data_IF_166590397293
#
_entry.id   IF_166590397293
#
_cell.length_a   1.000
_cell.length_b   1.000
_cell.length_c   1.000
_cell.angle_alpha   90.00
_cell.angle_beta   90.00
_cell.angle_gamma   90.00
#
_symmetry.space_group_name_H-M   'P 1'
#
loop_
_entity.id
_entity.type
_entity.pdbx_description
1 polymer ?
#
# COMPACT_ATOMS: atom_id res chain seq x y z
N UNK A 1 69.91 0.11 -10.64
CA UNK A 1 68.83 -0.88 -10.30
C UNK A 1 68.15 0.16 -9.75
N UNK A 2 68.00 1.13 -8.98
CA UNK A 2 66.76 2.23 -8.43
C UNK A 2 65.77 2.82 -9.43
N UNK A 3 65.52 3.34 -10.67
CA UNK A 3 64.91 3.87 -11.46
C UNK A 3 63.90 2.73 -12.46
N UNK A 4 64.73 1.70 -12.18
CA UNK A 4 63.50 0.65 -12.70
C UNK A 4 62.18 0.18 -11.89
N UNK A 5 63.25 0.09 -10.86
CA UNK A 5 61.82 -0.89 -9.79
C UNK A 5 60.81 0.41 -9.49
N UNK A 6 61.21 1.94 -9.25
CA UNK A 6 60.85 2.96 -9.21
C UNK A 6 59.56 3.06 -10.61
N UNK A 7 59.88 2.75 -11.86
CA UNK A 7 58.86 3.23 -12.91
C UNK A 7 57.76 1.86 -12.87
N UNK A 8 58.23 -0.12 -11.91
CA UNK A 8 57.68 -0.94 -12.11
C UNK A 8 56.42 -0.39 -11.10
N UNK A 9 56.71 0.02 -10.02
CA UNK A 9 55.90 1.03 -8.60
C UNK A 9 54.78 1.34 -8.98
N UNK A 10 55.06 2.53 -10.08
CA UNK A 10 54.52 3.67 -10.81
C UNK A 10 53.16 2.82 -11.38
N UNK A 11 53.34 1.85 -12.38
CA UNK A 11 52.80 1.09 -13.16
C UNK A 11 51.47 0.72 -12.19
N UNK A 12 52.18 -0.42 -11.02
CA UNK A 12 51.33 -0.94 -10.55
C UNK A 12 50.22 -0.36 -9.75
N UNK A 13 50.68 1.23 -9.21
CA UNK A 13 50.04 1.56 -8.48
C UNK A 13 48.77 2.57 -9.54
N UNK A 14 49.14 3.03 -10.74
CA UNK A 14 48.20 3.02 -11.52
C UNK A 14 46.95 2.04 -12.10
N UNK A 15 47.74 1.06 -12.05
CA UNK A 15 46.00 -0.08 -12.41
C UNK A 15 45.25 -0.35 -11.10
N UNK A 16 45.63 -0.12 -10.05
CA UNK A 16 44.94 -0.21 -9.07
C UNK A 16 43.76 0.47 -8.63
N UNK A 17 44.52 1.99 -8.97
CA UNK A 17 43.55 3.42 -9.10
C UNK A 17 42.76 3.21 -10.02
N UNK A 18 43.01 2.41 -11.43
CA UNK A 18 42.16 2.10 -12.64
C UNK A 18 41.17 1.40 -12.04
N UNK A 19 41.38 0.03 -11.69
CA UNK A 19 40.51 -1.12 -11.24
C UNK A 19 39.56 -0.52 -9.78
N UNK A 20 39.74 0.10 -9.11
CA UNK A 20 38.83 0.66 -8.45
C UNK A 20 37.80 2.14 -8.75
N UNK A 21 38.24 2.26 -10.21
CA UNK A 21 37.59 3.31 -11.16
C UNK A 21 36.02 2.63 -11.75
N UNK A 22 35.92 1.61 -11.93
CA UNK A 22 35.54 0.72 -12.57
C UNK A 22 33.91 0.00 -12.01
N UNK A 23 34.01 0.14 -10.87
CA UNK A 23 32.97 -0.49 -10.33
C UNK A 23 32.01 0.44 -9.96
N UNK A 24 31.82 1.90 -10.44
CA UNK A 24 30.62 3.09 -9.79
C UNK A 24 29.85 3.32 -10.87
N UNK A 25 29.21 1.84 -11.33
CA UNK A 25 27.98 2.21 -11.72
C UNK A 25 26.71 3.04 -10.77
N UNK A 26 26.82 4.10 -11.21
CA UNK A 26 25.24 4.61 -9.91
C UNK A 26 24.37 4.63 -11.35
N UNK A 27 23.45 3.52 -11.21
CA UNK A 27 22.53 4.13 -12.58
C UNK A 27 21.81 5.26 -11.36
N UNK A 28 22.07 6.35 -11.68
CA UNK A 28 20.85 7.74 -12.11
C UNK A 28 20.13 7.56 -12.63
N UNK A 29 18.96 7.07 -12.31
CA UNK A 29 17.86 7.29 -13.03
C UNK A 29 17.14 8.82 -12.74
N UNK A 30 17.52 9.82 -13.76
CA UNK A 30 17.03 11.10 -14.33
C UNK A 30 15.86 10.37 -14.39
N UNK A 31 14.62 10.15 -13.90
CA UNK A 31 13.00 10.92 -13.99
C UNK A 31 13.01 11.73 -14.52
N UNK A 32 13.57 12.36 -15.18
CA UNK A 32 12.92 13.45 -16.70
C UNK A 32 11.73 12.91 -16.75
N UNK A 33 10.46 13.04 -16.06
CA UNK A 33 9.03 12.62 -16.13
C UNK A 33 8.46 14.20 -17.30
N UNK A 34 8.35 14.06 -18.49
CA UNK A 34 7.68 14.64 -19.72
C UNK A 34 6.41 14.83 -19.27
N UNK A 35 5.69 15.86 -18.00
CA UNK A 35 4.60 15.82 -17.78
C UNK A 35 3.72 16.30 -18.44
N UNK A 36 3.06 15.55 -19.54
CA UNK A 36 2.14 15.33 -20.32
C UNK A 36 1.26 14.51 -20.10
N UNK A 37 0.99 14.13 -18.80
CA UNK A 37 -0.28 14.07 -18.21
C UNK A 37 -0.49 14.56 -17.02
N UNK A 38 -1.87 15.46 -16.84
CA UNK A 38 -2.26 15.71 -15.61
C UNK A 38 -1.78 14.73 -14.51
N UNK A 39 -0.95 14.45 -13.84
CA UNK A 39 -1.00 13.94 -12.73
C UNK A 39 -2.18 14.91 -11.50
N UNK A 40 -3.29 14.87 -11.90
CA UNK A 40 -4.20 15.13 -10.66
C UNK A 40 -4.04 14.59 -9.18
N UNK A 41 -3.19 15.03 -8.79
CA UNK A 41 -2.98 15.28 -7.29
C UNK A 41 -4.32 15.16 -6.70
N UNK A 42 -4.94 14.37 -6.49
CA UNK A 42 -6.79 14.42 -5.61
C UNK A 42 -6.04 14.62 -4.61
N UNK A 43 -6.36 16.26 -4.09
CA UNK A 43 -6.13 17.32 -3.53
C UNK A 43 -6.65 16.43 -2.00
N UNK A 44 -6.22 16.19 -0.79
CA UNK A 44 -6.42 15.16 0.08
C UNK A 44 -7.79 15.96 1.00
N UNK A 45 -7.34 17.41 0.59
CA UNK A 45 -8.34 18.25 1.73
C UNK A 45 -10.09 18.54 1.13
N UNK A 46 -9.66 17.62 0.03
CA UNK A 46 -11.53 17.68 -0.17
C UNK A 46 -12.40 16.28 0.52
N UNK A 47 -11.39 15.40 1.11
CA UNK A 47 -12.10 14.63 1.65
C UNK A 47 -12.95 15.41 2.73
N UNK A 48 -14.59 15.06 3.00
CA UNK A 48 -14.78 15.29 3.69
C UNK A 48 -14.68 14.32 5.16
N UNK A 49 -14.80 15.31 6.49
CA UNK A 49 -14.36 14.76 7.59
C UNK A 49 -15.00 12.99 7.96
N UNK A 50 -13.88 12.41 8.20
CA UNK A 50 -14.32 11.00 8.08
C UNK A 50 -15.25 10.96 9.62
N UNK A 51 -16.55 10.05 9.09
CA UNK A 51 -17.46 9.93 10.46
C UNK A 51 -16.37 9.66 11.88
N UNK A 52 -16.68 10.13 12.91
CA UNK A 52 -16.04 9.67 14.19
C UNK A 52 -15.44 8.23 13.78
N UNK A 53 -14.43 8.05 14.10
CA UNK A 53 -13.80 6.26 14.61
C UNK A 53 -14.41 6.24 16.10
N UNK A 54 -14.62 4.63 15.66
CA UNK A 54 -15.45 4.32 17.30
C UNK A 54 -16.77 4.25 17.12
N UNK A 55 -17.65 4.35 16.11
CA UNK A 55 -19.32 4.31 15.79
C UNK A 55 -19.36 2.59 15.61
N UNK A 56 -18.49 1.61 14.88
CA UNK A 56 -18.71 0.38 14.54
C UNK A 56 -17.76 -0.53 14.57
N UNK A 57 -17.88 -1.50 15.19
CA UNK A 57 -17.04 -2.66 15.81
C UNK A 57 -17.65 -4.14 14.78
N UNK A 58 -16.48 -4.12 14.16
CA UNK A 58 -16.45 -5.84 13.46
C UNK A 58 -15.02 -6.78 14.20
N UNK A 59 -15.81 -7.81 13.47
CA UNK A 59 -14.85 -8.72 13.35
C UNK A 59 -13.98 -9.48 12.24
N UNK A 60 -14.51 -8.54 11.15
CA UNK A 60 -13.99 -9.25 9.94
C UNK A 60 -14.77 -7.69 8.96
N UNK A 61 -14.51 -7.58 7.73
CA UNK A 61 -14.69 -7.03 6.91
C UNK A 61 -13.84 -8.17 5.46
N UNK A 62 -15.00 -8.63 4.97
CA UNK A 62 -14.29 -9.34 3.56
C UNK A 62 -15.43 -8.76 2.70
N UNK A 63 -14.80 -8.33 1.41
CA UNK A 63 -15.93 -7.94 -0.16
C UNK A 63 -14.54 -8.85 -0.92
N UNK A 64 -15.78 -9.23 -1.91
CA UNK A 64 -15.27 -10.54 -2.70
C UNK A 64 -16.13 -9.71 -3.99
N UNK A 65 -15.78 -9.54 -5.16
CA UNK A 65 -16.64 -9.09 -6.67
C UNK A 65 -16.90 -10.18 -7.41
N UNK A 66 -16.47 -11.33 -7.01
CA UNK A 66 -16.78 -12.82 -7.25
C UNK A 66 -17.97 -13.24 -6.55
N UNK A 67 -18.51 -12.68 -5.35
CA UNK A 67 -19.66 -12.96 -4.62
C UNK A 67 -20.60 -11.90 -4.81
N UNK A 68 -21.62 -12.22 -5.57
CA UNK A 68 -22.66 -11.27 -5.29
C UNK A 68 -23.20 -10.78 -3.77
N UNK A 69 -23.42 -11.82 -2.97
CA UNK A 69 -23.32 -11.72 -1.61
C UNK A 69 -22.73 -10.81 -0.61
N UNK A 70 -21.16 -10.64 -1.16
CA UNK A 70 -20.01 -9.98 -0.68
C UNK A 70 -18.96 -8.97 -2.05
N UNK A 71 -19.97 -8.21 -2.30
CA UNK A 71 -19.60 -7.70 -3.55
C UNK A 71 -19.61 -6.01 -2.81
N UNK A 72 -19.34 -5.22 -3.53
CA UNK A 72 -19.16 -3.38 -2.63
C UNK A 72 -20.86 -3.23 -3.10
N UNK A 73 -21.52 -3.49 -3.48
CA UNK A 73 -22.95 -3.22 -3.60
C UNK A 73 -23.68 -3.69 -2.41
N UNK A 74 -23.46 -4.93 -2.66
CA UNK A 74 -23.75 -5.39 -1.38
C UNK A 74 -23.48 -4.85 0.20
N UNK A 75 -22.33 -4.40 0.44
CA UNK A 75 -21.62 -4.16 1.54
C UNK A 75 -22.21 -3.01 1.36
N UNK A 76 -22.12 -2.34 0.84
CA UNK A 76 -22.63 -0.72 0.90
C UNK A 76 -23.77 -0.45 0.97
N UNK A 77 -24.85 -1.01 0.46
CA UNK A 77 -26.55 -1.58 1.05
C UNK A 77 -26.20 -1.95 2.04
N UNK A 78 -25.61 -2.92 2.58
CA UNK A 78 -26.31 -3.61 3.81
C UNK A 78 -25.31 -3.25 5.49
N UNK A 79 -24.59 -2.04 5.27
CA UNK A 79 -23.92 -1.47 6.16
C UNK A 79 -23.30 -0.96 5.93
N UNK A 80 -23.75 0.33 7.42
CA UNK A 80 -23.77 1.87 7.33
C UNK A 80 -22.40 2.34 7.43
N UNK A 81 -21.29 1.52 7.83
CA UNK A 81 -19.60 1.89 7.42
C UNK A 81 -19.20 1.75 6.14
N UNK A 82 -19.84 0.98 5.57
CA UNK A 82 -19.56 1.13 3.90
C UNK A 82 -20.41 2.09 3.10
N UNK A 83 -19.93 2.47 2.40
CA UNK A 83 -21.05 3.53 1.97
C UNK A 83 -20.14 4.44 0.33
N UNK A 84 -21.32 4.86 -0.90
CA UNK A 84 -20.64 5.10 -2.18
C UNK A 84 -20.71 6.51 -2.26
N UNK A 85 -19.26 7.46 -2.83
CA UNK A 85 -20.01 9.04 -2.81
C UNK A 85 -20.54 8.96 -4.29
N UNK A 86 -20.41 10.60 -4.82
CA UNK A 86 -21.15 11.49 -5.70
C UNK A 86 -20.53 10.70 -6.88
N UNK A 87 -19.36 10.16 -6.78
CA UNK A 87 -18.11 9.71 -8.14
C UNK A 87 -17.99 8.29 -8.21
N UNK A 88 -18.93 7.23 -7.27
CA UNK A 88 -19.17 6.06 -7.32
C UNK A 88 -17.87 5.69 -6.84
N UNK A 89 -16.81 5.79 -6.00
CA UNK A 89 -16.52 5.63 -4.77
C UNK A 89 -16.55 4.92 -4.08
N UNK A 90 -16.40 3.66 -3.74
CA UNK A 90 -16.61 3.09 -2.35
C UNK A 90 -15.93 3.37 -1.47
N UNK A 91 -16.22 3.44 0.53
CA UNK A 91 -15.45 4.47 1.32
C UNK A 91 -16.18 3.15 2.19
N UNK A 92 -14.92 2.54 2.88
CA UNK A 92 -14.91 1.95 3.97
C UNK A 92 -14.53 2.60 4.78
N UNK A 93 -15.23 3.09 6.50
CA UNK A 93 -14.08 4.65 7.30
C UNK A 93 -14.85 3.78 8.64
N UNK A 94 -13.96 4.66 9.29
CA UNK A 94 -14.32 4.37 10.44
C UNK A 94 -14.63 3.45 11.39
N UNK A 95 -13.70 1.97 10.76
CA UNK A 95 -14.62 1.09 11.91
C UNK A 95 -13.17 0.86 12.50
N UNK A 96 -13.72 -0.08 13.51
CA UNK A 96 -12.65 -0.35 14.66
C UNK A 96 -12.63 -2.28 14.53
N UNK A 97 -12.10 -3.09 13.91
CA UNK A 97 -11.72 -4.39 13.76
C UNK A 97 -11.05 -4.76 15.07
N UNK A 98 -11.63 -5.95 15.49
CA UNK A 98 -11.30 -6.61 16.80
C UNK A 98 -11.29 -8.43 16.28
N UNK A 99 -10.25 -8.45 15.68
CA UNK A 99 -9.98 -9.52 14.95
C UNK A 99 -9.98 -10.99 16.41
N UNK A 100 -11.01 -11.84 15.37
CA UNK A 100 -11.33 -12.90 16.12
C UNK A 100 -11.30 -14.51 16.07
N UNK A 101 -10.48 -15.59 16.91
CA UNK A 101 -9.95 -16.20 16.15
C UNK A 101 -10.79 -17.39 15.17
N UNK A 102 -10.18 -17.73 13.99
CA UNK A 102 -10.67 -18.10 13.02
C UNK A 102 -11.67 -17.77 12.45
N UNK A 103 -11.53 -16.35 11.58
CA UNK A 103 -11.81 -15.79 10.58
C UNK A 103 -11.28 -16.24 9.53
N UNK A 104 -11.61 -16.59 8.60
CA UNK A 104 -11.48 -17.53 6.95
C UNK A 104 -10.59 -17.01 6.70
N UNK A 105 -10.35 -15.77 6.37
CA UNK A 105 -8.97 -14.77 5.60
C UNK A 105 -8.14 -14.80 6.21
N UNK A 106 -7.50 -15.09 7.46
CA UNK A 106 -6.64 -14.15 9.01
C UNK A 106 -6.78 -12.83 8.81
N UNK A 107 -7.21 -12.04 7.98
CA UNK A 107 -7.13 -10.77 7.22
C UNK A 107 -8.39 -10.03 8.85
N UNK A 108 -8.16 -8.49 9.06
CA UNK A 108 -9.23 -7.89 9.61
C UNK A 108 -9.83 -7.09 8.17
N UNK A 109 -9.18 -6.44 7.30
CA UNK A 109 -10.22 -6.27 6.30
C UNK A 109 -9.62 -7.07 4.84
N UNK A 110 -9.96 -7.60 3.77
CA UNK A 110 -9.86 -8.54 3.25
C UNK A 110 -10.91 -8.11 2.05
N UNK A 111 -10.15 -7.74 1.16
CA UNK A 111 -11.17 -6.89 -0.53
C UNK A 111 -10.11 -8.23 -1.68
N UNK A 112 -10.86 -8.86 -2.40
CA UNK A 112 -10.76 -9.98 -3.25
C UNK A 112 -11.21 -9.54 -4.56
N UNK A 113 -10.43 -9.63 -5.52
CA UNK A 113 -11.10 -10.15 -7.40
C UNK A 113 -11.84 -8.41 -7.27
N UNK A 114 -11.28 -7.37 -6.84
CA UNK A 114 -11.72 -6.10 -7.08
C UNK A 114 -11.20 -4.97 -8.15
N UNK A 115 -11.59 -5.24 -9.37
CA UNK A 115 -10.69 -4.92 -10.72
C UNK A 115 -11.13 -3.72 -10.94
N UNK A 116 -12.46 -3.30 -11.01
CA UNK A 116 -12.93 -2.09 -11.60
C UNK A 116 -13.28 -1.29 -10.89
N UNK A 117 -13.67 -1.70 -9.71
CA UNK A 117 -14.35 -0.65 -8.21
C UNK A 117 -13.12 0.41 -7.95
N UNK A 118 -13.50 1.38 -7.68
CA UNK A 118 -12.68 2.70 -7.13
C UNK A 118 -13.06 2.74 -5.58
N UNK A 119 -11.81 2.69 -4.74
CA UNK A 119 -12.59 2.38 -3.16
C UNK A 119 -11.43 2.78 -2.51
N UNK A 120 -11.73 3.50 -1.23
CA UNK A 120 -10.98 3.87 -0.34
C UNK A 120 -11.62 3.45 1.19
N UNK A 121 -10.49 3.07 1.73
CA UNK A 121 -10.17 2.64 3.45
C UNK A 121 -9.37 3.55 4.12
N UNK A 122 -10.04 4.62 5.03
CA UNK A 122 -9.57 5.17 5.84
C UNK A 122 -10.27 4.99 7.23
N UNK A 123 -9.57 5.86 8.19
CA UNK A 123 -9.37 6.24 9.56
C UNK A 123 -9.95 4.44 10.39
N UNK A 124 -9.42 3.42 9.79
CA UNK A 124 -9.95 2.34 9.89
C UNK A 124 -9.15 2.03 11.26
N UNK A 125 -8.80 1.17 12.36
CA UNK A 125 -8.64 0.32 12.99
C UNK A 125 -8.58 -1.08 12.94
N UNK A 126 -7.53 -1.77 13.04
CA UNK A 126 -7.48 -3.08 13.09
C UNK A 126 -6.52 -3.83 14.04
N UNK A 127 -6.87 -4.75 15.01
CA UNK A 127 -5.88 -5.06 16.05
C UNK A 127 -5.95 -6.80 15.54
N UNK A 128 -5.16 -7.17 16.13
CA UNK A 128 -4.58 -8.62 16.41
C UNK A 128 -5.24 -9.74 15.53
N UNK A 129 -5.24 -9.28 13.63
CA UNK A 129 -5.34 -10.26 12.99
C UNK A 129 -3.77 -10.54 12.17
N UNK A 130 -3.68 -11.55 11.48
CA UNK A 130 -2.54 -11.88 11.02
C UNK A 130 -1.87 -10.88 9.59
N UNK A 131 -2.76 -10.30 9.07
CA UNK A 131 -2.98 -9.83 7.87
C UNK A 131 -3.93 -8.27 8.48
N UNK A 132 -3.65 -7.23 8.53
CA UNK A 132 -4.30 -6.68 8.97
C UNK A 132 -5.41 -5.87 8.13
N UNK A 133 -4.41 -5.44 6.77
CA UNK A 133 -5.33 -4.90 5.54
C UNK A 133 -4.67 -6.07 4.68
N UNK A 134 -6.02 -6.95 3.63
CA UNK A 134 -5.15 -7.84 2.79
C UNK A 134 -6.19 -7.19 1.37
N UNK A 135 -5.23 -6.92 0.30
CA UNK A 135 -5.94 -7.06 -1.01
C UNK A 135 -5.35 -7.89 -1.83
N UNK A 136 -5.96 -8.51 -2.87
CA UNK A 136 -5.54 -9.50 -3.56
C UNK A 136 -7.08 -9.82 -4.72
N UNK A 137 -5.67 -9.65 -5.95
CA UNK A 137 -6.27 -9.36 -7.57
C UNK A 137 -7.35 -8.15 -7.68
N UNK A 138 -6.70 -7.02 -6.52
CA UNK A 138 -7.83 -5.71 -6.62
C UNK A 138 -6.64 -4.38 -7.13
N UNK A 139 -7.42 -3.51 -7.73
CA UNK A 139 -7.14 -2.29 -8.18
C UNK A 139 -7.27 -0.87 -7.54
N UNK A 140 -7.04 -0.10 -7.98
CA UNK A 140 -7.78 1.38 -7.85
C UNK A 140 -8.02 1.70 -6.22
N UNK A 141 -7.51 1.12 -5.60
CA UNK A 141 -7.96 1.17 -3.81
C UNK A 141 -6.91 2.69 -3.53
N UNK A 142 -7.38 3.32 -2.37
CA UNK A 142 -6.65 4.31 -1.57
C UNK A 142 -6.85 3.91 -0.30
N UNK A 143 -5.42 3.66 0.64
CA UNK A 143 -5.71 3.62 2.00
C UNK A 143 -4.97 4.41 2.90
N UNK A 144 -5.68 5.45 3.79
CA UNK A 144 -4.96 6.22 4.42
C UNK A 144 -5.33 6.60 6.05
N UNK A 145 -4.83 6.58 6.74
CA UNK A 145 -4.97 7.13 8.17
C UNK A 145 -5.30 6.00 8.73
N UNK A 146 -4.88 4.79 8.24
CA UNK A 146 -5.27 3.17 9.13
C UNK A 146 -4.16 3.00 9.74
N UNK A 147 -4.99 2.45 10.96
CA UNK A 147 -4.27 1.79 12.18
C UNK A 147 -3.96 0.08 12.16
N UNK A 148 -3.23 -0.63 11.80
CA UNK A 148 -2.87 -1.89 11.58
C UNK A 148 -2.11 -2.06 12.84
N UNK A 149 -2.34 -2.44 14.00
CA UNK A 149 -1.61 -2.64 15.23
C UNK A 149 -1.69 -4.57 15.67
N UNK A 150 -0.22 -4.56 16.18
CA UNK A 150 -0.56 -6.23 16.68
C UNK A 150 -0.99 -7.17 15.75
N UNK A 151 -0.27 -6.94 14.46
CA UNK A 151 -0.32 -8.17 13.45
C UNK A 151 0.48 -9.10 13.29
N UNK A 152 -0.66 -9.93 13.18
CA UNK A 152 1.06 -11.50 13.45
C UNK A 152 1.78 -11.81 12.44
N UNK A 153 1.61 -10.86 11.30
CA UNK A 153 2.44 -11.39 9.77
C UNK A 153 2.62 -10.04 9.33
N UNK A 154 1.17 -9.37 8.96
CA UNK A 154 1.58 -8.40 7.48
C UNK A 154 0.31 -7.04 7.75
N UNK A 155 0.82 -6.10 8.20
CA UNK A 155 0.23 -5.00 8.35
C UNK A 155 -1.02 -4.59 7.66
N UNK A 156 -0.53 -4.39 6.40
CA UNK A 156 -1.43 -3.93 4.81
C UNK A 156 -0.26 -4.95 3.82
#
# INVERSE_FOLDING_TARGET
>A
MKSKAKKTIIIITLGIVFAFLSTRNYSIFNVQGENDGTIEFRNETNFKSPKKSGGYIESLIYIDDSDLAKDWSYTASTYDWCSIDDNGVYIIENVTIIYESGSPTGSGICIENSKNEYFIIRNCTVYNAVSGIRLDNTTNGILTKNNCSNSNSRGI
#
